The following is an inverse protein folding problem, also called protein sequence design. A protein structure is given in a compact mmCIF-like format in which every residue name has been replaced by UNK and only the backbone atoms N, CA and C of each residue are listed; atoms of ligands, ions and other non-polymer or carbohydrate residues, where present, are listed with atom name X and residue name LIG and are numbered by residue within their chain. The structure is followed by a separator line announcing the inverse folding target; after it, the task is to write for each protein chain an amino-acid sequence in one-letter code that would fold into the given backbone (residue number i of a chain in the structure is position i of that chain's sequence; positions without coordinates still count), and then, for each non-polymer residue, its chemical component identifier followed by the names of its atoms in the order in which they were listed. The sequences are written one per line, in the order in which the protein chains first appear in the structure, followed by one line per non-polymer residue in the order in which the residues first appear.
data_IF_935515348046
#
_entry.id   IF_935515348046
#
_cell.length_a   1.000
_cell.length_b   1.000
_cell.length_c   1.000
_cell.angle_alpha   90.00
_cell.angle_beta   90.00
_cell.angle_gamma   90.00
#
_symmetry.space_group_name_H-M   'P 1'
#
loop_
_entity.id
_entity.type
_entity.pdbx_description
1 polymer ?
#
# COMPACT_ATOMS: atom_id res chain seq x y z
N UNK A 1 -66.44 1.70 23.05
CA UNK A 1 -66.23 0.28 23.43
C UNK A 1 -65.16 -0.09 23.95
N UNK A 2 -65.21 -1.18 25.16
CA UNK A 2 -64.09 -1.84 25.79
C UNK A 2 -63.77 -2.63 24.91
N UNK A 3 -62.25 -3.42 25.24
CA UNK A 3 -61.76 -4.04 26.15
C UNK A 3 -60.47 -4.29 26.11
N UNK A 4 -59.86 -4.35 27.62
CA UNK A 4 -58.32 -4.61 27.54
C UNK A 4 -58.09 -5.86 28.13
N UNK A 5 -56.66 -6.54 27.50
CA UNK A 5 -56.18 -7.30 28.27
C UNK A 5 -54.60 -7.13 28.18
N UNK A 6 -53.95 -6.69 29.55
CA UNK A 6 -52.79 -7.23 29.79
C UNK A 6 -52.18 -9.01 30.15
N UNK A 7 -51.05 -8.86 29.33
CA UNK A 7 -50.38 -9.80 30.49
C UNK A 7 -48.74 -10.42 29.73
N UNK A 8 -47.92 -10.51 29.95
CA UNK A 8 -47.13 -10.83 31.31
C UNK A 8 -45.77 -10.82 30.78
N UNK A 9 -44.57 -10.42 31.68
CA UNK A 9 -43.03 -11.23 31.36
C UNK A 9 -42.91 -12.66 31.95
N UNK A 10 -42.24 -13.76 31.18
CA UNK A 10 -41.46 -14.02 31.90
C UNK A 10 -40.36 -14.12 31.08
N UNK A 11 -39.17 -14.18 32.11
CA UNK A 11 -37.83 -14.52 31.12
C UNK A 11 -37.69 -16.48 31.05
N UNK A 12 -36.44 -15.85 29.94
CA UNK A 12 -36.13 -17.49 29.52
C UNK A 12 -34.89 -17.25 29.20
N UNK A 13 -34.03 -17.36 30.18
CA UNK A 13 -32.95 -18.02 30.42
C UNK A 13 -32.65 -19.10 29.28
N UNK A 14 -31.25 -18.48 28.16
CA UNK A 14 -31.01 -19.43 26.98
C UNK A 14 -29.15 -19.36 27.41
N UNK A 15 -28.50 -20.02 28.25
CA UNK A 15 -27.28 -20.20 28.12
C UNK A 15 -27.12 -20.66 26.60
N UNK A 16 -26.24 -20.03 25.50
CA UNK A 16 -25.56 -20.42 24.50
C UNK A 16 -24.34 -20.30 24.42
N UNK A 17 -23.65 -21.43 25.01
CA UNK A 17 -22.01 -21.27 24.94
C UNK A 17 -21.84 -22.00 23.51
N UNK A 18 -21.06 -21.62 22.51
CA UNK A 18 -20.42 -22.24 21.84
C UNK A 18 -19.41 -21.47 21.29
N UNK A 19 -17.92 -22.13 21.71
CA UNK A 19 -16.52 -22.11 20.50
C UNK A 19 -16.16 -21.00 19.74
N UNK A 20 -15.22 -19.97 19.55
CA UNK A 20 -15.11 -19.03 19.22
C UNK A 20 -13.91 -20.39 18.19
N UNK A 21 -14.80 -20.51 17.05
CA UNK A 21 -13.76 -21.22 15.84
C UNK A 21 -13.44 -19.76 15.20
N UNK A 22 -12.18 -19.44 15.36
CA UNK A 22 -11.42 -18.66 14.51
C UNK A 22 -11.11 -19.04 12.64
N UNK A 23 -11.36 -18.55 12.04
CA UNK A 23 -11.16 -18.67 10.35
C UNK A 23 -9.38 -18.61 10.19
N UNK A 24 -8.78 -19.83 9.94
CA UNK A 24 -7.22 -19.55 9.33
C UNK A 24 -6.77 -19.33 8.17
N UNK A 25 -6.58 -17.42 8.42
CA UNK A 25 -6.25 -16.69 7.14
C UNK A 25 -5.01 -17.02 6.56
N UNK A 26 -5.00 -17.74 5.37
CA UNK A 26 -4.17 -18.60 5.04
C UNK A 26 -3.28 -17.86 4.07
N UNK A 27 -2.30 -17.38 5.10
CA UNK A 27 -1.13 -16.16 4.72
C UNK A 27 0.07 -16.88 3.02
N UNK A 28 -0.65 -16.52 2.23
CA UNK A 28 0.53 -17.43 1.55
C UNK A 28 1.90 -16.45 1.01
N UNK A 29 2.65 -16.09 1.79
CA UNK A 29 4.03 -15.63 2.07
C UNK A 29 4.70 -16.73 1.17
N UNK A 30 4.84 -16.23 -0.19
CA UNK A 30 6.17 -16.64 -0.70
C UNK A 30 7.49 -16.91 0.15
N UNK A 31 7.94 -17.92 0.68
CA UNK A 31 9.47 -17.86 1.29
C UNK A 31 10.28 -17.48 -0.03
N UNK A 32 11.09 -16.29 -0.07
CA UNK A 32 12.03 -16.59 -1.05
C UNK A 32 13.93 -17.03 0.02
N UNK A 33 14.00 -18.35 -0.62
CA UNK A 33 15.20 -18.81 -0.95
C UNK A 33 15.99 -18.58 0.60
N UNK A 34 16.11 -19.77 1.42
CA UNK A 34 16.95 -20.24 1.85
C UNK A 34 18.24 -21.22 1.33
N UNK A 35 19.11 -20.66 1.15
CA UNK A 35 20.19 -22.10 0.33
C UNK A 35 19.72 -23.34 0.83
N UNK A 36 19.39 -24.04 0.60
CA UNK A 36 18.89 -25.57 1.07
C UNK A 36 20.16 -26.28 0.92
N UNK A 37 20.59 -26.59 2.31
CA UNK A 37 21.53 -27.83 2.10
C UNK A 37 20.76 -28.64 2.96
N UNK A 38 21.25 -29.83 2.65
CA UNK A 38 20.25 -30.92 3.48
C UNK A 38 20.69 -31.53 4.11
N UNK A 39 20.01 -32.01 5.02
CA UNK A 39 19.85 -33.15 6.25
C UNK A 39 21.33 -34.14 6.00
N UNK A 40 22.00 -34.21 7.56
CA UNK A 40 23.27 -35.57 7.48
C UNK A 40 23.10 -35.41 8.91
N UNK A 41 22.43 -36.91 9.80
CA UNK A 41 22.98 -37.24 11.05
C UNK A 41 24.37 -38.36 10.76
N UNK A 42 25.55 -37.02 11.24
CA UNK A 42 26.34 -38.44 12.35
C UNK A 42 27.53 -37.33 13.23
N UNK A 43 27.18 -38.28 14.63
CA UNK A 43 27.66 -37.76 15.68
C UNK A 43 29.64 -37.55 15.87
N UNK A 44 29.76 -36.92 16.08
CA UNK A 44 31.22 -36.35 17.14
C UNK A 44 32.29 -35.92 16.29
N UNK A 45 32.25 -34.32 16.14
CA UNK A 45 33.68 -33.62 17.14
C UNK A 45 33.27 -32.50 17.79
N UNK A 46 33.10 -32.48 19.07
CA UNK A 46 32.87 -31.21 19.58
C UNK A 46 34.16 -30.38 19.59
N UNK A 47 34.41 -29.96 18.43
CA UNK A 47 35.26 -28.32 18.73
C UNK A 47 35.44 -27.35 17.40
N UNK A 48 33.77 -26.90 17.34
CA UNK A 48 34.00 -25.85 16.08
C UNK A 48 33.46 -24.75 16.54
N UNK A 49 34.09 -23.69 17.53
CA UNK A 49 33.86 -22.28 17.40
C UNK A 49 32.35 -21.89 18.05
N UNK A 50 32.15 -21.77 19.50
CA UNK A 50 31.27 -21.22 20.17
C UNK A 50 31.35 -19.79 19.67
N UNK A 51 32.49 -19.27 19.61
CA UNK A 51 32.38 -17.52 19.39
C UNK A 51 31.69 -17.47 17.44
N UNK A 52 32.27 -18.19 16.42
CA UNK A 52 30.92 -18.18 15.20
C UNK A 52 30.03 -18.48 15.17
N UNK A 53 29.60 -19.32 16.15
CA UNK A 53 28.06 -19.52 16.23
C UNK A 53 27.40 -18.24 16.92
N UNK A 54 28.13 -17.57 18.16
CA UNK A 54 27.58 -16.52 18.65
C UNK A 54 27.71 -15.12 17.62
N UNK A 55 28.85 -15.05 16.80
CA UNK A 55 28.71 -13.82 15.66
C UNK A 55 27.48 -14.34 14.72
N UNK A 56 27.42 -15.39 14.33
CA UNK A 56 25.97 -16.03 13.08
C UNK A 56 24.74 -15.55 13.90
N UNK A 57 24.43 -15.87 15.17
CA UNK A 57 23.62 -15.84 16.41
C UNK A 57 23.19 -13.93 16.41
N UNK A 58 24.53 -12.90 16.40
CA UNK A 58 24.42 -11.86 16.69
C UNK A 58 23.99 -10.75 15.33
N UNK A 59 24.77 -11.76 14.34
CA UNK A 59 24.25 -11.10 12.69
C UNK A 59 22.46 -11.36 12.79
N UNK A 60 22.29 -12.54 12.89
CA UNK A 60 21.21 -13.24 12.43
C UNK A 60 19.88 -12.03 13.48
N UNK A 61 20.24 -11.87 14.43
CA UNK A 61 19.72 -10.76 15.60
C UNK A 61 19.15 -9.18 15.19
N UNK A 62 20.65 -8.85 14.15
CA UNK A 62 20.59 -7.57 14.00
C UNK A 62 19.65 -7.43 12.60
N UNK A 63 19.54 -8.41 11.72
CA UNK A 63 18.04 -8.37 10.41
C UNK A 63 17.17 -8.79 11.22
N UNK A 64 16.76 -9.46 12.32
CA UNK A 64 15.57 -9.69 12.93
C UNK A 64 14.77 -8.02 13.51
N UNK A 65 15.97 -7.34 14.02
CA UNK A 65 15.55 -5.95 14.83
C UNK A 65 15.01 -5.05 13.31
N UNK A 66 15.92 -5.15 12.48
CA UNK A 66 15.49 -4.49 11.37
C UNK A 66 14.41 -4.85 11.04
N UNK A 67 14.11 -6.04 10.83
CA UNK A 67 12.85 -6.22 10.26
C UNK A 67 11.88 -5.85 10.82
N UNK A 68 11.42 -5.82 12.50
CA UNK A 68 10.49 -4.99 13.38
C UNK A 68 11.00 -3.70 13.72
N UNK A 69 11.54 -2.84 12.93
CA UNK A 69 12.23 -1.29 12.87
C UNK A 69 10.91 -1.11 11.66
N UNK A 70 11.13 -1.94 10.27
CA UNK A 70 10.31 -1.91 9.05
C UNK A 70 8.89 -1.67 9.81
N UNK A 71 8.66 -3.00 10.43
CA UNK A 71 7.35 -3.24 10.78
C UNK A 71 6.35 -2.34 11.87
N UNK A 72 7.47 -1.81 12.29
CA UNK A 72 7.13 -0.76 13.46
C UNK A 72 7.29 0.73 13.08
N UNK A 73 7.65 0.74 11.32
CA UNK A 73 7.90 2.30 10.99
C UNK A 73 8.72 2.94 11.70
N UNK A 74 9.95 2.88 12.35
CA UNK A 74 10.80 3.55 13.16
C UNK A 74 11.50 4.50 12.06
N UNK A 75 12.10 5.73 12.39
CA UNK A 75 12.47 6.70 11.59
C UNK A 75 13.55 6.49 11.66
N UNK A 76 14.36 7.17 10.20
CA UNK A 76 15.80 6.49 9.83
C UNK A 76 16.83 7.46 10.54
N UNK A 77 16.57 8.30 11.38
CA UNK A 77 16.95 8.96 12.30
C UNK A 77 17.32 7.88 13.71
N UNK A 78 16.30 7.37 13.68
CA UNK A 78 16.18 5.84 15.18
C UNK A 78 17.40 5.29 14.86
N UNK A 79 16.42 4.71 13.59
CA UNK A 79 17.65 3.22 13.25
C UNK A 79 19.13 3.58 12.64
N UNK A 80 19.35 5.05 12.46
CA UNK A 80 20.84 5.37 12.41
C UNK A 80 21.53 5.29 13.71
N UNK A 81 20.80 5.69 14.81
CA UNK A 81 21.73 6.11 15.72
C UNK A 81 21.50 4.99 16.87
N UNK A 82 20.72 3.54 16.41
CA UNK A 82 20.31 2.44 17.19
C UNK A 82 21.09 1.65 16.49
N UNK A 83 22.20 2.12 14.91
CA UNK A 83 22.70 1.23 14.63
C UNK A 83 24.32 1.82 14.81
N UNK A 84 24.40 2.99 15.84
CA UNK A 84 25.63 3.88 16.35
C UNK A 84 26.37 4.25 14.94
N UNK A 85 25.42 4.73 13.74
CA UNK A 85 25.98 5.43 12.64
C UNK A 85 25.78 6.90 13.09
N UNK A 86 25.33 7.60 14.09
CA UNK A 86 24.74 9.07 13.90
C UNK A 86 26.85 9.39 14.74
N UNK A 87 26.69 10.82 14.33
CA UNK A 87 28.17 11.43 14.61
C UNK A 87 28.98 11.04 13.82
N UNK A 88 29.25 10.30 12.56
CA UNK A 88 29.81 9.57 11.08
C UNK A 88 29.39 10.80 10.32
N UNK A 89 30.82 10.78 9.47
CA UNK A 89 30.38 11.16 8.18
C UNK A 89 30.08 10.60 7.18
N UNK A 90 29.48 11.05 5.97
CA UNK A 90 28.63 10.20 5.32
C UNK A 90 30.09 8.70 4.36
N UNK A 91 30.98 9.30 4.25
CA UNK A 91 31.90 8.54 4.15
C UNK A 91 32.57 7.11 5.43
N UNK A 92 32.61 7.50 6.36
CA UNK A 92 32.75 6.95 7.69
C UNK A 92 31.56 6.06 7.68
N UNK A 93 30.33 6.39 7.37
CA UNK A 93 29.12 5.65 7.56
C UNK A 93 29.37 4.60 6.94
N UNK A 94 29.73 4.69 5.45
CA UNK A 94 29.84 3.70 4.16
C UNK A 94 30.79 2.67 4.50
N UNK A 95 31.37 2.90 5.30
CA UNK A 95 32.79 1.67 5.65
C UNK A 95 32.53 1.20 6.67
N UNK A 96 31.65 1.52 7.91
CA UNK A 96 30.89 1.22 8.55
C UNK A 96 30.44 -0.36 8.52
N UNK A 97 30.64 -1.27 9.74
CA UNK A 97 30.12 -2.59 9.13
C UNK A 97 28.71 -2.69 9.50
N UNK A 98 28.03 -1.74 10.16
CA UNK A 98 26.52 -1.76 10.36
C UNK A 98 25.81 -1.19 9.44
N UNK A 99 26.54 -0.42 8.37
CA UNK A 99 25.76 0.35 7.34
C UNK A 99 24.77 -0.56 6.37
N UNK A 100 25.25 -2.06 6.35
CA UNK A 100 24.24 -2.79 5.47
C UNK A 100 23.16 -3.33 5.94
N UNK A 101 23.28 -2.97 7.02
CA UNK A 101 21.67 -3.31 7.67
C UNK A 101 20.93 -1.92 7.94
N UNK A 102 21.58 -0.53 7.90
CA UNK A 102 21.13 1.25 8.06
C UNK A 102 20.65 0.95 6.08
N UNK A 103 21.44 0.62 5.55
CA UNK A 103 21.11 0.91 3.77
C UNK A 103 19.72 -0.21 3.90
N UNK A 104 19.80 -1.58 4.08
CA UNK A 104 18.67 -2.57 3.84
C UNK A 104 16.96 -1.65 4.51
N UNK A 105 16.99 -1.63 5.71
CA UNK A 105 16.67 -0.85 6.39
C UNK A 105 15.60 0.87 5.37
N UNK A 106 16.60 1.43 4.93
CA UNK A 106 16.64 2.86 4.43
C UNK A 106 16.24 2.53 3.03
N UNK A 107 16.69 1.29 2.32
CA UNK A 107 15.62 1.00 1.22
C UNK A 107 14.39 0.04 1.14
N UNK A 108 14.22 -0.29 2.07
CA UNK A 108 12.99 -0.91 2.26
C UNK A 108 11.96 -0.22 3.18
N UNK A 109 12.21 0.82 4.16
CA UNK A 109 10.98 1.79 4.82
C UNK A 109 10.23 2.11 3.86
N UNK A 110 10.10 2.00 3.28
CA UNK A 110 8.94 3.27 1.91
C UNK A 110 8.32 2.11 1.87
N UNK A 111 8.63 0.77 0.99
CA UNK A 111 7.80 -0.41 0.70
C UNK A 111 7.10 -1.31 1.65
N UNK A 112 7.91 -1.20 2.88
CA UNK A 112 6.99 -1.68 4.55
C UNK A 112 6.03 -0.78 4.48
N UNK A 113 6.38 0.10 4.64
CA UNK A 113 5.28 0.94 4.79
C UNK A 113 4.28 1.11 3.66
N UNK A 114 4.23 1.42 2.60
CA UNK A 114 3.28 1.13 1.65
C UNK A 114 2.43 -0.02 2.21
N UNK A 115 3.17 -1.44 1.63
CA UNK A 115 2.51 -2.63 2.52
C UNK A 115 1.77 -3.32 3.33
N UNK A 116 1.91 -1.67 4.71
CA UNK A 116 1.09 -2.00 5.82
C UNK A 116 0.03 -0.70 5.91
N UNK A 117 -0.18 0.05 4.87
CA UNK A 117 -1.09 0.94 4.27
C UNK A 117 -2.08 -0.32 3.55
N UNK A 118 -1.96 -0.88 2.35
CA UNK A 118 -2.60 -2.09 2.06
C UNK A 118 -3.41 -3.25 2.88
N UNK A 119 -2.28 -3.88 3.83
CA UNK A 119 -3.11 -4.45 4.36
C UNK A 119 -3.37 -4.13 5.58
N UNK A 120 -3.93 -2.98 5.67
CA UNK A 120 -5.03 -1.95 6.80
C UNK A 120 -6.16 -1.92 5.74
N UNK A 121 -5.97 -2.48 4.46
CA UNK A 121 -7.34 -1.69 3.67
C UNK A 121 -7.35 -0.39 3.47
N UNK A 122 -6.23 0.39 3.52
CA UNK A 122 -6.05 2.05 3.51
C UNK A 122 -6.67 2.12 1.73
N UNK A 123 -7.80 2.80 1.86
CA UNK A 123 -8.13 3.68 0.75
C UNK A 123 -6.97 4.76 0.42
N UNK A 124 -6.53 5.35 -0.79
CA UNK A 124 -5.58 5.94 -1.57
C UNK A 124 -6.11 7.31 -0.52
N UNK A 125 -7.58 7.74 -0.25
CA UNK A 125 -7.87 9.20 0.76
C UNK A 125 -7.38 8.93 1.83
N UNK A 126 -7.33 7.50 2.61
CA UNK A 126 -6.81 7.25 4.11
C UNK A 126 -5.58 7.87 3.94
N UNK A 127 -4.48 7.31 2.96
CA UNK A 127 -3.52 7.02 2.97
C UNK A 127 -3.23 8.86 2.67
N UNK A 128 -3.78 9.82 1.82
CA UNK A 128 -3.23 11.17 1.78
C UNK A 128 -4.26 11.91 2.67
N UNK A 129 -4.99 11.56 3.62
CA UNK A 129 -5.62 12.28 4.73
C UNK A 129 -4.91 11.55 6.00
N UNK A 130 -4.96 10.57 6.11
CA UNK A 130 -4.52 10.50 7.60
C UNK A 130 -3.04 9.99 7.62
N UNK A 131 -2.17 9.70 6.69
CA UNK A 131 -0.82 9.29 6.76
C UNK A 131 0.27 10.24 5.72
N UNK A 132 -0.21 11.01 5.43
CA UNK A 132 0.63 11.92 4.63
C UNK A 132 0.35 13.46 4.75
N UNK A 133 -0.96 13.60 5.50
CA UNK A 133 -1.62 15.14 6.27
C UNK A 133 -1.50 16.06 4.68
N UNK A 134 -2.26 15.39 4.09
CA UNK A 134 -2.49 16.43 2.57
C UNK A 134 -3.89 17.00 3.15
N UNK A 135 -4.90 16.68 4.06
CA UNK A 135 -6.06 17.08 3.98
C UNK A 135 -6.12 18.72 3.70
N UNK A 136 -5.69 19.49 4.10
CA UNK A 136 -5.29 20.92 3.96
C UNK A 136 -5.37 21.15 2.21
N UNK A 137 -5.12 20.38 1.11
CA UNK A 137 -5.14 20.40 0.06
C UNK A 137 -6.69 20.36 -0.43
N UNK A 138 -7.66 20.63 -0.77
CA UNK A 138 -8.67 20.57 -0.89
C UNK A 138 -9.37 20.60 -2.32
N UNK A 139 -8.72 21.80 -3.03
CA UNK A 139 -9.04 22.18 -4.47
C UNK A 139 -7.84 21.66 -5.74
N UNK A 140 -8.14 21.71 -6.81
CA UNK A 140 -7.51 20.61 -7.55
C UNK A 140 -6.04 21.67 -8.09
N UNK A 141 -6.54 23.04 -7.84
CA UNK A 141 -5.69 24.38 -8.32
C UNK A 141 -4.03 24.35 -7.10
N UNK A 142 -4.47 23.56 -6.17
CA UNK A 142 -3.79 23.60 -4.73
C UNK A 142 -2.46 22.20 -4.66
N UNK A 143 -2.69 21.56 -5.97
CA UNK A 143 -1.80 20.67 -5.87
C UNK A 143 -0.40 21.07 -6.28
N UNK A 144 0.15 21.97 -6.82
CA UNK A 144 1.30 22.86 -7.34
C UNK A 144 2.11 23.06 -6.26
N UNK A 145 1.43 23.13 -4.88
CA UNK A 145 1.37 23.39 -3.38
C UNK A 145 2.51 22.28 -2.83
N UNK A 146 2.23 20.79 -3.20
CA UNK A 146 2.33 19.44 -3.07
C UNK A 146 2.87 18.67 -4.03
N UNK A 147 3.18 18.60 -4.88
CA UNK A 147 3.84 18.60 -6.47
C UNK A 147 5.10 18.21 -6.06
N UNK A 148 6.19 18.84 -5.77
CA UNK A 148 7.34 18.84 -4.98
C UNK A 148 7.79 18.00 -4.10
N UNK A 149 6.84 17.83 -2.96
CA UNK A 149 6.74 17.07 -1.62
C UNK A 149 6.98 15.95 -1.56
N UNK A 150 8.22 15.39 -0.66
CA UNK A 150 8.18 13.82 -0.31
C UNK A 150 6.79 12.81 -0.11
N UNK A 151 5.70 13.81 0.38
CA UNK A 151 4.28 13.47 0.74
C UNK A 151 3.96 12.98 -0.22
N UNK A 152 3.81 14.04 -1.62
CA UNK A 152 3.11 13.44 -2.73
C UNK A 152 4.26 13.09 -3.07
N UNK A 153 5.57 12.43 -3.44
CA UNK A 153 5.88 11.34 -4.14
C UNK A 153 5.29 10.34 -3.45
N UNK A 154 5.37 9.86 -2.45
CA UNK A 154 5.37 8.61 -1.22
C UNK A 154 4.05 8.48 -2.11
N UNK A 155 2.69 9.42 -2.01
CA UNK A 155 1.22 9.18 -2.51
C UNK A 155 1.31 8.99 -3.89
N UNK A 156 1.80 9.14 -4.57
CA UNK A 156 2.11 8.21 -6.27
C UNK A 156 2.52 7.11 -6.01
N UNK A 157 3.36 6.45 -5.09
CA UNK A 157 3.55 5.46 -5.34
C UNK A 157 2.62 4.52 -4.72
N UNK A 158 2.05 4.70 -3.58
CA UNK A 158 0.87 4.50 -2.83
C UNK A 158 -0.08 4.37 -4.27
N UNK A 159 -0.41 5.04 -4.67
CA UNK A 159 -1.71 4.85 -5.63
C UNK A 159 -1.50 4.13 -6.48
N UNK A 160 -0.22 4.24 -6.98
CA UNK A 160 -0.02 3.41 -8.21
C UNK A 160 0.08 1.78 -7.65
N UNK A 161 0.74 1.62 -6.36
CA UNK A 161 0.53 -0.03 -5.83
C UNK A 161 -0.81 -0.33 -5.66
N UNK A 162 -1.58 0.27 -4.98
CA UNK A 162 -2.95 0.17 -4.69
C UNK A 162 -4.22 -0.21 -5.89
N UNK A 163 -3.61 0.86 -6.95
CA UNK A 163 -4.32 0.28 -8.46
C UNK A 163 -4.29 -0.62 -8.86
N UNK A 164 -3.30 -1.07 -8.84
CA UNK A 164 -2.84 -2.09 -9.31
C UNK A 164 -3.09 -3.69 -8.72
N UNK A 165 -3.05 -3.63 -7.27
CA UNK A 165 -3.62 -4.42 -6.62
C UNK A 165 -5.29 -4.67 -6.92
N UNK A 166 -5.70 -3.64 -6.85
CA UNK A 166 -7.28 -3.60 -6.87
C UNK A 166 -7.95 -3.98 -8.42
N UNK A 167 -6.91 -3.56 -9.52
CA UNK A 167 -7.25 -4.26 -11.06
C UNK A 167 -6.88 -5.42 -11.02
N UNK A 168 -6.00 -5.95 -10.26
CA UNK A 168 -5.51 -7.40 -10.18
C UNK A 168 -6.87 -8.46 -9.88
N UNK A 169 -7.17 -7.77 -8.14
CA UNK A 169 -8.08 -8.38 -7.45
C UNK A 169 -9.73 -8.18 -8.94
N UNK A 170 -10.06 -7.59 -8.90
CA UNK A 170 -11.26 -7.19 -10.07
C UNK A 170 -11.20 -8.31 -11.26
N UNK A 171 -10.08 -8.35 -11.35
CA UNK A 171 -9.95 -9.30 -12.99
C UNK A 171 -9.98 -11.27 -12.39
N UNK A 172 -9.67 -10.77 -11.21
CA UNK A 172 -9.68 -12.85 -10.46
C UNK A 172 -11.10 -12.72 -9.19
N UNK A 173 -12.17 -11.45 -9.87
CA UNK A 173 -13.36 -11.73 -9.08
C UNK A 173 -13.44 -11.30 -7.64
N UNK A 174 -12.55 -11.14 -7.37
CA UNK A 174 -12.51 -10.18 -5.45
C UNK A 174 -12.35 -8.67 -5.71
N UNK A 175 -13.46 -8.04 -6.17
CA UNK A 175 -14.10 -6.71 -6.21
C UNK A 175 -14.19 -6.22 -4.67
N UNK A 176 -12.85 -5.25 -4.07
CA UNK A 176 -13.54 -4.38 -2.73
C UNK A 176 -14.49 -3.77 -3.16
N UNK A 177 -15.32 -3.83 -2.19
CA UNK A 177 -16.72 -3.20 -1.62
C UNK A 177 -16.79 -1.65 -2.28
N UNK A 178 -15.33 -1.23 -1.58
CA UNK A 178 -15.26 0.32 -1.88
C UNK A 178 -13.92 0.53 -2.27
N UNK A 179 -14.12 1.54 -3.86
CA UNK A 179 -12.67 1.53 -4.33
C UNK A 179 -12.65 2.84 -4.50
N UNK A 180 -13.22 3.92 -4.17
CA UNK A 180 -13.32 5.37 -3.73
C UNK A 180 -14.15 5.76 -2.72
N UNK A 181 -13.07 6.28 -1.62
CA UNK A 181 -13.98 6.62 -0.43
C UNK A 181 -14.94 7.85 -0.77
N UNK A 182 -16.49 7.54 -0.77
CA UNK A 182 -16.99 9.13 -0.75
C UNK A 182 -16.99 10.17 -0.12
N UNK A 183 -16.02 11.05 -0.77
CA UNK A 183 -15.78 11.99 0.06
C UNK A 183 -14.53 12.56 0.15
N UNK A 184 -13.65 11.92 -0.67
CA UNK A 184 -12.31 12.25 -1.30
C UNK A 184 -12.75 14.06 -1.91
N UNK A 185 -11.39 14.49 -1.85
CA UNK A 185 -11.41 15.96 -2.28
C UNK A 185 -11.29 16.21 -3.57
N UNK A 186 -11.59 17.72 -4.04
CA UNK A 186 -11.36 17.44 -5.66
C UNK A 186 -9.95 17.15 -5.78
N UNK A 187 -8.79 17.61 -4.64
CA UNK A 187 -7.29 17.69 -5.08
C UNK A 187 -6.72 16.13 -5.43
N UNK A 188 -7.47 15.66 -4.27
CA UNK A 188 -7.21 14.00 -4.54
C UNK A 188 -7.62 13.10 -5.46
N UNK A 189 -8.99 13.38 -6.11
CA UNK A 189 -9.49 12.83 -6.71
C UNK A 189 -8.67 13.47 -8.34
N UNK A 190 -8.61 14.67 -8.27
CA UNK A 190 -7.69 15.39 -9.73
C UNK A 190 -6.32 15.01 -9.83
N UNK A 191 -5.70 14.58 -8.50
CA UNK A 191 -3.74 13.79 -7.82
C UNK A 191 -4.17 12.29 -8.46
N UNK A 192 -4.88 11.21 -8.42
CA UNK A 192 -5.30 10.42 -8.80
C UNK A 192 -5.25 10.10 -10.79
N UNK A 193 -6.41 11.03 -10.95
CA UNK A 193 -6.47 10.80 -12.08
C UNK A 193 -5.18 11.07 -13.12
N UNK A 194 -4.38 12.24 -12.67
CA UNK A 194 -3.30 12.42 -13.08
C UNK A 194 -2.26 11.21 -13.04
N UNK A 195 -1.87 10.86 -11.77
CA UNK A 195 -1.34 9.77 -11.61
C UNK A 195 -1.71 8.46 -13.03
N UNK A 196 -3.08 7.76 -12.78
CA UNK A 196 -3.52 6.47 -13.52
C UNK A 196 -2.80 7.36 -15.00
N UNK A 197 -3.20 8.68 -15.34
CA UNK A 197 -3.15 8.78 -16.88
C UNK A 197 -1.84 8.99 -17.04
N UNK A 198 -0.56 9.35 -16.42
CA UNK A 198 0.99 9.23 -16.26
C UNK A 198 1.55 7.64 -16.26
N UNK A 199 0.70 6.84 -15.43
CA UNK A 199 1.07 5.36 -15.41
C UNK A 199 0.70 4.72 -17.00
N UNK A 200 -0.71 5.73 -17.51
CA UNK A 200 -1.07 4.85 -19.28
C UNK A 200 -1.90 3.57 -18.70
N UNK A 201 -3.10 4.03 -17.67
CA UNK A 201 -3.56 3.01 -17.44
C UNK A 201 -4.69 2.60 -18.75
N UNK A 202 -4.97 1.09 -18.32
CA UNK A 202 -6.52 1.68 -19.67
C UNK A 202 -7.61 2.16 -19.37
N UNK A 203 -8.33 2.39 -20.03
CA UNK A 203 -9.57 3.34 -19.89
C UNK A 203 -10.33 2.47 -18.63
N UNK A 204 -11.26 0.97 -19.29
CA UNK A 204 -11.39 -0.20 -18.15
C UNK A 204 -10.79 0.46 -16.78
N UNK A 205 -9.78 -0.23 -16.72
CA UNK A 205 -9.16 0.37 -15.19
C UNK A 205 -9.26 1.64 -14.89
N UNK A 206 -9.32 2.90 -15.35
CA UNK A 206 -9.05 3.60 -14.88
C UNK A 206 -11.04 4.25 -14.42
N UNK A 207 -11.96 3.44 -15.47
CA UNK A 207 -13.90 3.72 -15.57
C UNK A 207 -13.59 2.95 -13.51
N UNK A 208 -13.08 1.37 -13.35
CA UNK A 208 -13.10 0.59 -12.49
C UNK A 208 -12.42 2.02 -10.86
N UNK A 209 -11.62 1.87 -11.45
CA UNK A 209 -10.66 3.15 -10.29
C UNK A 209 -11.77 4.57 -9.67
N UNK A 210 -12.25 4.87 -10.47
CA UNK A 210 -12.40 6.25 -10.21
C UNK A 210 -14.33 5.61 -9.74
N UNK A 211 -14.77 4.63 -9.36
CA UNK A 211 -15.99 4.18 -9.41
C UNK A 211 -17.18 3.98 -10.17
N UNK A 212 -16.76 4.08 -11.44
CA UNK A 212 -18.17 4.25 -12.61
C UNK A 212 -17.97 2.92 -13.09
N UNK A 213 -18.91 2.07 -12.00
CA UNK A 213 -19.24 0.78 -12.06
C UNK A 213 -20.75 0.38 -11.60
N UNK A 214 -21.52 -0.13 -12.20
CA UNK A 214 -22.94 -0.68 -11.58
C UNK A 214 -22.53 -1.16 -9.90
N UNK A 215 -23.71 -0.02 -9.30
CA UNK A 215 -24.12 -0.68 -7.90
C UNK A 215 -24.42 -1.42 -7.08
N UNK A 216 -24.92 -2.52 -8.12
CA UNK A 216 -25.55 -3.81 -8.20
C UNK A 216 -24.49 -4.74 -8.77
N UNK A 217 -23.56 -4.80 -8.97
CA UNK A 217 -22.64 -5.53 -10.00
C UNK A 217 -21.11 -4.67 -10.38
N UNK A 218 -20.10 -4.57 -9.33
CA UNK A 218 -18.84 -3.99 -9.46
C UNK A 218 -18.04 -4.95 -10.27
N UNK A 219 -18.26 -5.45 -11.63
CA UNK A 219 -18.24 -6.33 -12.59
C UNK A 219 -18.60 -5.56 -13.64
N UNK A 220 -19.25 -4.81 -13.88
CA UNK A 220 -20.46 -3.76 -15.11
C UNK A 220 -19.97 -2.47 -14.76
N UNK A 221 -19.56 -2.10 -15.65
CA UNK A 221 -19.11 -0.65 -15.79
C UNK A 221 -20.56 0.17 -16.29
N UNK A 222 -20.29 1.64 -15.69
CA UNK A 222 -21.19 2.24 -16.30
C UNK A 222 -20.95 2.64 -17.82
N UNK A 223 -22.13 2.73 -18.60
CA UNK A 223 -22.16 2.81 -19.93
C UNK A 223 -23.36 4.23 -20.17
N UNK A 224 -23.40 4.34 -21.43
CA UNK A 224 -24.48 5.67 -22.44
C UNK A 224 -24.52 6.83 -20.92
N UNK A 225 -25.64 6.72 -20.99
CA UNK A 225 -26.25 8.24 -20.17
C UNK A 225 -26.29 7.88 -18.94
N UNK A 226 -25.79 6.55 -17.83
CA UNK A 226 -25.71 6.04 -16.61
C UNK A 226 -24.08 6.92 -16.20
N UNK A 227 -23.51 6.14 -17.15
CA UNK A 227 -21.63 7.12 -17.22
C UNK A 227 -21.34 8.65 -17.36
N UNK A 228 -22.05 8.81 -18.02
CA UNK A 228 -22.71 10.64 -18.19
C UNK A 228 -22.91 11.53 -17.05
N UNK A 229 -24.04 10.96 -16.49
CA UNK A 229 -24.62 11.40 -15.44
C UNK A 229 -23.71 11.56 -14.17
N UNK A 230 -22.78 9.98 -14.02
CA UNK A 230 -22.46 9.74 -12.90
C UNK A 230 -21.35 11.21 -12.48
N UNK A 231 -21.03 11.53 -10.91
CA UNK A 231 -20.72 12.90 -10.57
C UNK A 231 -19.13 12.86 -10.60
N UNK A 232 -18.85 11.51 -10.90
CA UNK A 232 -17.16 11.16 -10.69
C UNK A 232 -16.77 10.53 -12.26
N UNK A 233 -17.67 10.84 -13.30
CA UNK A 233 -17.63 11.27 -14.60
C UNK A 233 -16.21 12.14 -14.98
N UNK A 234 -16.14 13.52 -14.37
CA UNK A 234 -15.65 14.58 -15.23
C UNK A 234 -14.36 13.86 -14.64
N UNK A 235 -13.80 13.13 -13.81
CA UNK A 235 -12.39 12.90 -13.70
C UNK A 235 -12.19 12.05 -14.40
N UNK A 236 -13.11 10.97 -15.38
CA UNK A 236 -12.60 9.93 -15.81
C UNK A 236 -12.25 10.96 -17.50
N UNK A 237 -13.59 11.91 -17.68
CA UNK A 237 -12.73 12.87 -18.99
C UNK A 237 -11.35 13.34 -18.70
N UNK A 238 -10.85 13.46 -17.46
CA UNK A 238 -10.18 13.87 -17.85
C UNK A 238 -8.49 13.38 -17.65
N UNK A 239 -8.93 12.48 -17.42
CA UNK A 239 -8.35 11.04 -17.29
C UNK A 239 -7.61 10.46 -18.74
N UNK A 240 -8.49 10.39 -19.53
CA UNK A 240 -8.97 10.67 -21.18
C UNK A 240 -7.96 11.43 -21.95
N UNK A 241 -8.09 13.07 -21.17
CA UNK A 241 -7.32 14.28 -22.05
C UNK A 241 -6.22 13.78 -21.77
N UNK A 242 -5.66 13.51 -20.82
CA UNK A 242 -4.16 13.51 -19.63
C UNK A 242 -3.05 12.62 -20.50
N UNK A 243 -3.87 11.56 -20.39
CA UNK A 243 -3.68 10.11 -21.26
C UNK A 243 -3.09 10.34 -22.91
N UNK A 244 -3.88 11.00 -23.55
CA UNK A 244 -3.09 11.43 -24.84
C UNK A 244 -2.54 12.52 -24.67
N UNK A 245 -2.15 13.45 -23.83
CA UNK A 245 -1.46 14.41 -24.05
C UNK A 245 0.20 13.74 -23.73
N UNK A 246 0.19 13.14 -22.59
CA UNK A 246 1.21 12.08 -22.37
C UNK A 246 1.96 11.32 -23.32
N UNK A 247 0.90 10.54 -24.30
CA UNK A 247 1.53 9.54 -24.60
C UNK A 247 2.31 10.82 -26.50
N UNK A 248 1.26 12.00 -27.23
CA UNK A 248 1.78 12.99 -27.34
C UNK A 248 3.47 13.23 -27.34
N UNK A 249 3.42 13.80 -26.03
CA UNK A 249 4.64 14.12 -24.92
C UNK A 249 5.49 13.28 -25.67
N UNK A 250 5.38 11.83 -24.95
CA UNK A 250 6.39 11.13 -25.22
C UNK A 250 7.14 10.39 -26.06
N UNK A 251 6.46 10.82 -27.34
CA UNK A 251 6.03 10.42 -28.83
C UNK A 251 7.24 11.57 -29.41
N UNK A 252 6.86 13.18 -29.07
CA UNK A 252 8.10 14.03 -29.53
C UNK A 252 9.37 13.97 -29.08
N UNK A 253 9.56 13.67 -28.14
CA UNK A 253 10.65 13.57 -27.05
C UNK A 253 11.35 12.67 -27.74
N UNK A 254 10.82 11.27 -27.97
CA UNK A 254 11.59 9.73 -29.01
C UNK A 254 11.93 10.12 -30.13
N UNK A 255 10.73 11.06 -30.54
CA UNK A 255 11.60 11.39 -32.11
C UNK A 255 12.51 12.69 -31.72
N UNK A 256 13.28 13.49 -31.34
CA UNK A 256 13.69 14.27 -31.02
C UNK A 256 15.02 13.79 -30.52
N UNK A 257 15.16 12.73 -29.87
CA UNK A 257 16.52 12.22 -29.65
C UNK A 257 16.69 10.81 -30.86
N UNK A 258 15.77 10.29 -31.18
CA UNK A 258 16.08 9.52 -32.52
C UNK A 258 17.01 10.18 -33.97
N UNK A 259 16.97 11.34 -33.84
CA UNK A 259 17.78 12.19 -34.84
C UNK A 259 18.50 12.88 -34.89
N UNK A 260 19.52 12.06 -33.65
CA UNK A 260 20.63 12.10 -33.29
C UNK A 260 21.70 10.73 -33.20
#
# INVERSE_FOLDING_TARGET
MLVVLLASTTAGSSKFSSTLQSPEIRASAHPIMFPEERSLRSETTLNENSEERGNMFKTMWKYVKVQLWLETKMSKEYVKTALKLDGLDDADIKTHKNYKYYSYFADKSEEYRLIGWLQKDYTTFDAWHKELNLNRITQANELNKVEATDAFRVYKHYVNMHDTLIVRQMNIGNAPEVVVSRGATAAEMTARTIIMAKAKRSDKAAQRLLGLIDPHNSRVLLTGEALTRHVDYQYFKLFRKLKKEFTSLNLQTMKKYSNY
#
